data_IF_056661675283
#
_entry.id   IF_056661675283
#
_cell.length_a   1.000
_cell.length_b   1.000
_cell.length_c   1.000
_cell.angle_alpha   90.00
_cell.angle_beta   90.00
_cell.angle_gamma   90.00
#
_symmetry.space_group_name_H-M   'P 1'
#
loop_
_entity.id
_entity.type
_entity.pdbx_description
1 polymer ?
#
# COMPACT_ATOMS: atom_id res chain seq x y z
N UNK A 1 0.13 17.46 35.21
CA UNK A 1 -1.11 17.10 35.19
C UNK A 1 -1.41 16.44 34.40
N UNK A 2 -1.61 14.86 35.02
CA UNK A 2 -1.37 13.73 34.45
C UNK A 2 -3.21 13.74 33.92
N UNK A 3 -3.38 13.95 32.47
CA UNK A 3 -4.17 13.24 32.07
C UNK A 3 -4.95 11.88 32.01
N UNK A 4 -5.76 11.84 33.20
CA UNK A 4 -6.51 10.29 33.21
C UNK A 4 -7.33 9.53 31.97
N UNK A 5 -6.06 8.87 31.48
CA UNK A 5 -7.41 8.21 30.01
C UNK A 5 -8.36 7.28 30.83
N UNK A 6 -9.39 8.01 30.02
CA UNK A 6 -10.57 7.25 30.26
C UNK A 6 -10.60 5.79 30.02
N UNK A 7 -10.77 4.88 30.75
CA UNK A 7 -10.90 2.83 30.04
C UNK A 7 -11.27 3.09 29.23
N UNK A 8 -11.06 2.70 27.52
CA UNK A 8 -11.42 2.36 27.02
C UNK A 8 -12.49 0.76 26.63
N UNK A 9 -13.93 1.62 26.35
CA UNK A 9 -14.33 -0.01 26.51
C UNK A 9 -14.55 -0.09 24.90
N UNK A 10 -13.63 -1.80 25.21
CA UNK A 10 -13.66 -2.75 23.62
C UNK A 10 -14.77 -2.45 22.62
N UNK A 11 -14.48 -2.12 21.18
CA UNK A 11 -15.43 -2.26 20.23
C UNK A 11 -14.68 -2.59 18.74
N UNK A 12 -15.80 -2.69 18.22
CA UNK A 12 -15.65 -2.91 16.82
C UNK A 12 -14.82 -2.03 16.17
N UNK A 13 -13.47 -2.34 15.39
CA UNK A 13 -12.86 -1.22 14.47
C UNK A 13 -12.44 -1.44 13.43
N UNK A 14 -12.73 -0.07 12.93
CA UNK A 14 -11.45 -0.07 11.41
C UNK A 14 -10.37 0.10 11.59
N UNK A 15 -9.39 -0.36 11.48
CA UNK A 15 -8.00 -0.23 11.79
C UNK A 15 -7.23 0.38 10.33
N UNK A 16 -6.08 1.23 10.62
CA UNK A 16 -4.98 1.25 9.98
C UNK A 16 -3.93 0.93 10.03
N UNK A 17 -2.71 0.42 9.70
CA UNK A 17 -1.86 -0.28 10.23
C UNK A 17 -0.39 0.04 9.38
N UNK A 18 0.29 0.34 9.63
CA UNK A 18 1.39 1.16 9.18
C UNK A 18 2.54 1.44 9.63
N UNK A 19 3.88 1.07 9.45
CA UNK A 19 5.32 1.01 10.01
C UNK A 19 6.02 2.79 9.52
N UNK A 20 6.29 3.37 10.29
CA UNK A 20 6.77 4.43 9.83
C UNK A 20 8.46 4.34 10.73
N UNK A 21 9.49 4.66 10.04
CA UNK A 21 11.04 4.90 10.65
C UNK A 21 11.38 6.24 10.49
N UNK A 22 12.15 6.34 11.48
CA UNK A 22 12.73 7.32 11.76
C UNK A 22 14.05 7.39 11.67
N UNK A 23 14.54 7.89 10.60
CA UNK A 23 15.78 8.00 10.13
C UNK A 23 16.44 6.27 9.30
N UNK A 24 17.38 5.74 9.64
CA UNK A 24 17.87 4.73 9.68
C UNK A 24 17.87 3.84 10.90
N UNK A 25 17.31 4.47 11.97
CA UNK A 25 17.33 3.93 13.62
C UNK A 25 16.57 3.44 13.68
N UNK A 26 15.65 3.35 14.04
CA UNK A 26 14.28 2.52 14.15
C UNK A 26 13.29 3.02 13.38
N UNK A 27 11.87 1.81 13.46
CA UNK A 27 10.66 2.21 12.95
C UNK A 27 9.96 2.55 14.03
N UNK A 28 8.46 2.79 14.30
CA UNK A 28 6.86 2.10 14.57
C UNK A 28 5.98 1.45 14.30
N UNK A 29 5.93 0.40 14.18
CA UNK A 29 4.30 -0.31 13.84
C UNK A 29 3.23 0.26 14.67
N UNK A 30 2.88 1.06 14.27
CA UNK A 30 1.33 1.38 14.90
C UNK A 30 -0.08 0.69 14.03
N UNK A 31 -1.08 0.65 15.11
CA UNK A 31 -2.38 0.12 14.54
C UNK A 31 -3.33 1.09 15.45
N UNK A 32 -3.93 2.43 14.54
CA UNK A 32 -4.75 3.38 14.38
C UNK A 32 -6.09 2.61 14.23
N UNK A 33 -6.53 3.35 15.56
CA UNK A 33 -8.31 3.43 15.31
C UNK A 33 -8.78 5.18 14.49
N UNK A 34 -8.73 5.24 13.93
CA UNK A 34 -9.76 6.83 13.16
C UNK A 34 -10.79 7.07 13.82
N UNK A 35 -11.43 6.50 13.73
CA UNK A 35 -12.93 7.02 14.69
C UNK A 35 -12.34 7.59 15.99
N UNK A 36 -11.79 6.74 16.76
CA UNK A 36 -11.49 6.72 18.18
C UNK A 36 -10.12 7.91 18.08
N UNK A 37 -9.91 8.52 17.51
CA UNK A 37 -8.58 9.22 17.32
C UNK A 37 -7.75 8.86 18.18
N UNK A 38 -7.61 7.41 18.02
CA UNK A 38 -6.37 7.03 18.95
C UNK A 38 -5.35 5.75 18.15
N UNK A 39 -4.40 6.09 18.41
CA UNK A 39 -3.35 4.76 18.43
C UNK A 39 -3.49 3.53 19.49
N UNK A 40 -3.65 2.20 18.96
CA UNK A 40 -4.23 1.26 19.91
C UNK A 40 -2.99 0.51 20.29
N UNK A 41 -2.13 0.63 19.48
CA UNK A 41 -0.91 -0.07 19.44
C UNK A 41 -0.09 0.96 19.02
N UNK A 42 1.09 0.55 19.37
CA UNK A 42 2.66 1.10 18.92
C UNK A 42 3.63 0.38 19.78
N UNK A 43 4.46 -0.39 18.65
CA UNK A 43 5.77 -1.35 18.91
C UNK A 43 6.62 -0.47 18.11
N UNK A 44 8.21 -0.33 18.71
CA UNK A 44 9.46 -0.25 18.50
C UNK A 44 9.70 -1.23 17.79
N UNK A 45 10.41 -1.11 16.26
CA UNK A 45 10.58 -2.50 15.62
C UNK A 45 11.87 -2.01 14.62
N UNK A 46 13.00 -2.71 14.12
CA UNK A 46 14.29 -2.59 13.89
C UNK A 46 13.93 -2.79 12.05
N UNK A 47 13.05 -3.57 11.62
CA UNK A 47 12.76 -3.67 10.54
C UNK A 47 11.47 -3.70 10.01
N UNK A 48 10.49 -3.27 8.73
CA UNK A 48 9.08 -3.76 9.21
C UNK A 48 9.03 -5.27 9.05
N UNK A 49 8.16 -6.28 9.72
CA UNK A 49 7.79 -7.32 9.77
C UNK A 49 6.72 -7.44 9.52
N UNK A 50 6.30 -9.08 8.90
CA UNK A 50 4.88 -9.71 9.20
C UNK A 50 5.05 -10.14 10.96
N UNK A 51 5.43 -10.64 11.48
CA UNK A 51 5.63 -10.41 13.19
C UNK A 51 5.21 -9.36 13.76
N UNK A 52 5.83 -8.17 13.34
CA UNK A 52 5.22 -6.91 14.36
C UNK A 52 3.54 -7.11 14.23
N UNK A 53 3.16 -6.78 12.44
CA UNK A 53 1.59 -6.71 12.88
C UNK A 53 1.07 -7.51 13.60
N UNK A 54 1.20 -9.04 13.48
CA UNK A 54 0.66 -10.07 13.75
C UNK A 54 0.83 -9.80 15.56
N UNK A 55 1.92 -9.38 16.42
CA UNK A 55 1.96 -9.39 17.18
C UNK A 55 0.46 -8.10 17.98
N UNK A 56 0.66 -7.00 16.92
CA UNK A 56 -0.32 -5.96 17.22
C UNK A 56 -1.69 -6.39 17.09
N UNK A 57 -2.01 -7.21 16.11
CA UNK A 57 -3.28 -7.65 15.47
C UNK A 57 -3.51 -8.28 17.25
N UNK A 58 -2.70 -9.49 17.94
CA UNK A 58 -3.01 -10.24 18.90
C UNK A 58 -3.08 -9.56 19.95
N UNK A 59 -1.85 -8.32 20.25
CA UNK A 59 -2.69 -7.39 21.68
C UNK A 59 -4.06 -6.78 21.39
N UNK A 60 -4.37 -6.31 20.25
CA UNK A 60 -6.06 -5.26 20.28
C UNK A 60 -6.90 -6.63 20.60
N UNK A 61 -6.81 -7.83 19.32
CA UNK A 61 -8.09 -9.23 20.31
C UNK A 61 -7.88 -9.40 21.37
N UNK A 62 -6.78 -9.53 22.23
CA UNK A 62 -6.65 -9.99 23.78
C UNK A 62 -7.29 -8.64 24.55
N UNK A 63 -7.05 -7.14 24.54
CA UNK A 63 -7.77 -6.24 24.87
C UNK A 63 -9.23 -6.02 23.97
N UNK A 64 -9.87 -7.20 23.75
CA UNK A 64 -11.24 -7.64 23.48
C UNK A 64 -11.64 -6.67 22.13
N UNK A 65 -10.83 -5.83 21.14
CA UNK A 65 -11.30 -5.52 19.88
C UNK A 65 -11.40 -6.09 18.60
N UNK A 66 -11.97 -6.20 18.32
CA UNK A 66 -12.51 -6.62 17.04
C UNK A 66 -12.28 -5.75 15.60
N UNK A 67 -11.28 -6.52 14.76
CA UNK A 67 -11.06 -5.66 13.82
C UNK A 67 -11.91 -5.45 12.44
N UNK A 68 -12.79 -4.90 11.53
CA UNK A 68 -14.06 -5.21 11.15
C UNK A 68 -13.39 -4.92 9.55
N UNK A 69 -12.48 -4.34 9.22
CA UNK A 69 -11.41 -3.97 8.36
C UNK A 69 -10.40 -3.09 8.52
N UNK A 70 -9.58 -3.23 7.51
CA UNK A 70 -8.43 -2.54 7.90
C UNK A 70 -7.54 -2.16 6.47
N UNK A 71 -6.87 -0.85 6.75
CA UNK A 71 -6.11 0.13 5.70
C UNK A 71 -4.47 -0.60 6.21
N UNK A 72 -4.18 -1.03 4.87
CA UNK A 72 -2.62 -1.47 4.87
C UNK A 72 -1.85 -0.84 4.22
N UNK A 73 -0.36 -0.46 4.36
CA UNK A 73 0.71 -0.10 3.19
C UNK A 73 1.10 -1.02 2.24
N UNK A 74 0.56 -2.44 2.06
CA UNK A 74 1.43 -2.98 0.68
C UNK A 74 2.16 -3.86 1.16
N UNK A 75 2.71 -4.00 2.48
CA UNK A 75 3.97 -4.95 2.73
C UNK A 75 3.54 -6.55 2.57
N UNK A 76 4.41 -7.18 1.51
CA UNK A 76 3.65 -8.68 1.09
C UNK A 76 3.60 -9.60 2.37
N UNK A 77 3.06 -10.18 2.89
CA UNK A 77 2.48 -11.00 3.52
C UNK A 77 1.75 -10.46 4.75
N UNK A 78 1.49 -9.34 5.13
CA UNK A 78 1.05 -8.64 6.14
C UNK A 78 -0.51 -9.07 5.46
N UNK A 79 -0.90 -9.07 4.56
CA UNK A 79 -2.37 -9.35 3.99
C UNK A 79 -2.78 -10.47 4.17
N UNK A 80 -1.98 -11.90 3.76
CA UNK A 80 -2.56 -12.75 4.71
C UNK A 80 -2.93 -13.35 6.39
N UNK A 81 -2.08 -12.10 6.89
CA UNK A 81 -2.58 -12.25 8.53
C UNK A 81 -3.83 -11.53 8.68
N UNK A 82 -4.32 -10.47 7.56
CA UNK A 82 -5.63 -10.13 8.14
C UNK A 82 -6.72 -10.54 6.93
N UNK A 83 -6.41 -11.88 6.17
CA UNK A 83 -7.32 -12.53 5.40
C UNK A 83 -9.26 -12.93 5.69
N UNK A 84 -9.15 -12.71 6.60
CA UNK A 84 -10.66 -12.64 7.67
C UNK A 84 -11.39 -11.37 7.55
N UNK A 85 -10.73 -10.51 7.24
CA UNK A 85 -11.45 -8.90 7.06
C UNK A 85 -10.89 -8.42 5.99
N UNK A 86 -12.11 -7.67 5.71
CA UNK A 86 -11.82 -6.59 4.27
C UNK A 86 -11.07 -6.09 4.12
N UNK A 87 -10.05 -5.64 3.82
CA UNK A 87 -8.43 -5.32 3.02
C UNK A 87 -8.94 -3.86 2.36
N UNK A 88 -8.31 -2.48 2.78
CA UNK A 88 -8.22 -1.86 1.98
C UNK A 88 -6.61 -1.45 1.68
N UNK A 89 -5.94 -1.43 0.43
CA UNK A 89 -4.43 -1.04 0.17
C UNK A 89 -4.72 0.67 0.05
N UNK A 90 -3.62 1.57 1.49
CA UNK A 90 -3.42 2.44 1.22
C UNK A 90 -2.93 3.02 -0.28
N UNK A 91 -4.30 4.33 -0.38
CA UNK A 91 -4.00 4.95 -1.46
C UNK A 91 -2.94 5.58 -1.52
N UNK A 92 -2.15 6.10 -0.68
CA UNK A 92 -1.01 7.11 -0.65
C UNK A 92 0.31 6.43 -0.91
N UNK A 93 0.20 5.33 0.05
CA UNK A 93 1.41 4.48 -0.20
C UNK A 93 1.24 3.26 -1.82
N UNK A 94 -0.23 3.60 -2.34
CA UNK A 94 0.08 3.01 -3.84
C UNK A 94 0.66 4.29 -4.86
N UNK A 95 0.29 5.32 -4.50
CA UNK A 95 1.10 6.34 -5.00
C UNK A 95 2.21 6.46 -4.80
N UNK A 96 2.72 6.30 -3.41
CA UNK A 96 3.75 6.55 -3.04
C UNK A 96 4.98 5.53 -4.29
N UNK A 97 4.82 4.53 -4.15
CA UNK A 97 4.89 2.65 -4.67
C UNK A 97 4.58 3.59 -6.65
N UNK A 98 4.14 3.74 -7.20
CA UNK A 98 4.12 4.21 -8.48
C UNK A 98 5.58 5.70 -8.44
N UNK A 99 5.45 6.23 -7.77
CA UNK A 99 6.34 7.49 -7.89
C UNK A 99 7.50 6.68 -7.71
N UNK A 100 7.80 6.43 -6.91
CA UNK A 100 9.37 5.42 -6.27
C UNK A 100 9.81 4.52 -7.84
N UNK A 101 8.82 4.31 -8.91
CA UNK A 101 9.40 3.79 -9.72
C UNK A 101 9.70 4.09 -11.28
N UNK A 102 8.95 5.52 -11.92
CA UNK A 102 9.68 6.16 -12.52
C UNK A 102 9.71 7.54 -12.31
N UNK A 103 10.18 8.23 -11.08
CA UNK A 103 10.17 8.89 -10.74
C UNK A 103 9.40 10.22 -10.25
N UNK A 104 9.67 10.93 -9.49
CA UNK A 104 8.57 12.21 -8.94
C UNK A 104 7.87 13.09 -10.31
N UNK A 105 9.39 13.08 -11.25
CA UNK A 105 9.13 13.90 -12.24
C UNK A 105 9.39 12.79 -13.78
N UNK A 106 8.55 12.40 -13.99
CA UNK A 106 8.96 10.99 -14.91
C UNK A 106 8.88 12.11 -16.95
N UNK A 107 9.89 11.77 -17.48
CA UNK A 107 10.26 12.27 -18.47
C UNK A 107 9.50 11.53 -19.78
N UNK A 108 8.97 10.26 -19.64
CA UNK A 108 8.52 9.27 -20.75
C UNK A 108 7.07 9.37 -20.94
N UNK A 109 6.34 10.41 -21.79
CA UNK A 109 4.78 9.81 -22.11
C UNK A 109 4.42 8.65 -21.32
N UNK A 110 4.61 7.72 -21.38
CA UNK A 110 3.98 6.23 -20.45
C UNK A 110 4.14 6.29 -19.11
N UNK A 111 4.98 7.28 -18.67
CA UNK A 111 5.54 7.01 -17.09
C UNK A 111 4.77 8.28 -17.06
N UNK A 112 4.48 9.46 -17.40
CA UNK A 112 3.60 10.78 -17.27
C UNK A 112 1.94 10.66 -17.06
N UNK A 113 1.49 9.84 -18.28
CA UNK A 113 0.46 8.66 -18.55
C UNK A 113 -0.31 8.12 -17.18
N UNK A 114 0.55 7.10 -16.66
CA UNK A 114 0.22 6.48 -15.27
C UNK A 114 0.32 6.44 -13.92
N UNK A 115 1.39 8.28 -13.96
CA UNK A 115 1.22 8.93 -13.00
C UNK A 115 0.10 9.40 -12.64
N UNK A 116 -0.78 10.46 -13.97
CA UNK A 116 -1.99 10.75 -13.60
C UNK A 116 -2.94 10.10 -13.52
N UNK A 117 -2.78 8.88 -14.06
CA UNK A 117 -4.31 7.98 -13.49
C UNK A 117 -4.03 8.11 -12.21
N UNK A 118 -2.98 7.60 -11.38
CA UNK A 118 -2.58 7.16 -9.83
C UNK A 118 -3.06 8.15 -9.39
N UNK A 119 -2.32 9.52 -9.54
CA UNK A 119 -2.70 10.67 -8.64
C UNK A 119 -4.24 11.05 -8.71
N UNK A 120 -5.08 10.73 -9.67
CA UNK A 120 -6.52 10.60 -9.75
C UNK A 120 -7.26 9.84 -8.43
N UNK A 121 -6.41 8.23 -8.13
CA UNK A 121 -6.94 7.13 -7.43
C UNK A 121 -8.00 7.74 -6.21
N UNK A 122 -7.95 9.01 -5.64
CA UNK A 122 -8.81 8.64 -4.41
C UNK A 122 -10.11 9.60 -5.48
N UNK A 123 -10.19 10.45 -6.57
CA UNK A 123 -11.57 10.77 -7.32
C UNK A 123 -12.13 9.89 -8.29
N UNK A 124 -11.82 8.49 -8.15
CA UNK A 124 -12.32 7.49 -8.94
C UNK A 124 -12.84 6.58 -8.17
N UNK A 125 -13.65 5.76 -9.28
CA UNK A 125 -14.33 4.49 -8.84
C UNK A 125 -13.35 3.28 -9.05
N UNK A 126 -13.93 2.25 -8.82
CA UNK A 126 -12.89 0.85 -8.83
C UNK A 126 -13.30 0.29 -10.93
N UNK A 127 -14.14 0.64 -11.23
CA UNK A 127 -14.30 0.75 -12.60
C UNK A 127 -14.24 1.29 -13.67
N UNK A 128 -13.78 2.75 -13.50
CA UNK A 128 -13.38 3.87 -14.11
C UNK A 128 -11.81 4.20 -13.92
N UNK A 129 -11.38 3.49 -13.11
CA UNK A 129 -10.26 3.33 -12.76
C UNK A 129 -9.62 1.87 -13.51
N UNK A 130 -10.18 1.07 -13.25
CA UNK A 130 -10.10 -0.63 -13.86
C UNK A 130 -9.67 -0.12 -15.52
N UNK A 131 -10.66 0.35 -16.06
CA UNK A 131 -10.72 0.55 -17.56
C UNK A 131 -9.55 1.55 -17.95
N UNK A 132 -9.34 2.72 -17.41
CA UNK A 132 -8.79 3.38 -17.00
C UNK A 132 -6.94 3.03 -17.61
N UNK A 133 -7.00 2.53 -16.46
CA UNK A 133 -5.34 1.49 -16.64
C UNK A 133 -4.95 0.29 -17.64
N UNK A 134 -6.34 -0.08 -18.10
CA UNK A 134 -6.64 -1.31 -19.17
C UNK A 134 -6.16 -1.02 -20.86
N UNK A 135 -6.90 0.99 -20.67
CA UNK A 135 -6.75 1.58 -21.71
C UNK A 135 -5.09 1.96 -21.84
N UNK A 136 -4.88 2.41 -20.97
CA UNK A 136 -3.63 3.05 -21.15
C UNK A 136 -2.24 1.87 -21.25
N UNK A 137 -2.60 0.15 -20.37
CA UNK A 137 -1.83 -0.76 -21.04
C UNK A 137 -2.02 -1.54 -22.31
N UNK A 138 -3.18 -1.39 -22.87
CA UNK A 138 -3.14 -1.89 -24.24
C UNK A 138 -2.64 -0.90 -24.90
N UNK A 139 -2.63 0.52 -24.51
CA UNK A 139 -1.80 1.30 -25.68
C UNK A 139 -0.45 1.32 -25.73
N UNK A 140 0.00 1.12 -24.42
CA UNK A 140 0.96 1.06 -24.19
C UNK A 140 2.19 -0.13 -24.17
N UNK A 141 1.67 -1.53 -24.59
CA UNK A 141 1.72 -2.55 -24.64
C UNK A 141 2.65 -3.20 -25.54
N UNK A 142 3.23 -2.42 -26.71
CA UNK A 142 4.27 -2.75 -27.33
C UNK A 142 5.71 -2.19 -26.85
N UNK A 143 5.27 -0.80 -26.10
CA UNK A 143 6.57 -0.12 -25.43
C UNK A 143 7.13 -0.33 -24.41
N UNK A 144 5.98 -1.26 -23.75
CA UNK A 144 6.55 -2.00 -22.30
C UNK A 144 7.10 -3.31 -22.56
N UNK A 145 6.83 -3.90 -23.76
CA UNK A 145 7.32 -5.35 -23.92
C UNK A 145 9.27 -4.96 -25.08
N UNK A 146 9.82 -3.67 -25.16
CA UNK A 146 10.72 -3.68 -25.65
C UNK A 146 11.69 -4.25 -24.99
N UNK A 147 13.04 -4.42 -25.46
CA UNK A 147 14.22 -5.20 -24.59
C UNK A 147 15.57 -4.39 -25.15
N UNK A 148 16.37 -4.49 -23.88
CA UNK A 148 17.90 -4.12 -24.44
C UNK A 148 18.42 -5.22 -23.77
N UNK A 149 19.83 -5.27 -25.11
CA UNK A 149 20.49 -6.29 -24.65
C UNK A 149 21.86 -5.77 -24.11
N UNK A 150 22.63 -6.16 -23.06
CA UNK A 150 23.33 -5.62 -22.36
C UNK A 150 24.55 -6.07 -23.28
N UNK A 151 25.65 -5.35 -23.82
CA UNK A 151 26.50 -5.68 -24.86
C UNK A 151 27.65 -6.12 -23.82
N UNK A 152 28.07 -6.17 -22.86
CA UNK A 152 28.94 -6.99 -22.03
C UNK A 152 28.38 -8.64 -21.83
N UNK A 153 27.36 -8.86 -21.32
CA UNK A 153 27.03 -10.00 -21.00
C UNK A 153 25.92 -10.66 -21.76
N UNK A 154 25.66 -9.82 -23.15
CA UNK A 154 24.87 -10.47 -23.82
C UNK A 154 22.91 -11.17 -23.53
N UNK A 155 23.24 -10.67 -22.42
CA UNK A 155 22.34 -11.51 -21.64
C UNK A 155 20.68 -9.87 -22.53
N UNK A 156 19.86 -10.36 -22.04
CA UNK A 156 18.74 -9.26 -22.18
C UNK A 156 17.81 -8.97 -21.41
N UNK A 157 17.17 -7.54 -21.22
CA UNK A 157 16.11 -7.17 -19.78
C UNK A 157 15.36 -6.18 -20.90
N UNK A 158 13.77 -5.92 -20.28
CA UNK A 158 13.04 -5.37 -20.54
C UNK A 158 13.83 -3.87 -20.34
N UNK A 159 13.53 -3.04 -21.30
CA UNK A 159 14.19 -1.46 -21.16
C UNK A 159 13.27 -0.93 -20.63
N UNK A 160 12.12 -0.99 -20.02
CA UNK A 160 11.00 -0.32 -19.17
C UNK A 160 10.77 -1.13 -18.25
N UNK A 161 11.57 -1.80 -17.59
CA UNK A 161 11.86 -2.88 -15.99
C UNK A 161 11.07 -1.95 -15.22
N UNK A 162 11.43 -0.84 -14.58
CA UNK A 162 10.89 0.15 -13.71
C UNK A 162 9.49 0.41 -13.72
N UNK A 163 8.92 0.49 -15.59
CA UNK A 163 7.34 1.24 -15.51
C UNK A 163 6.78 0.01 -15.25
N UNK A 164 7.13 -1.15 -16.20
CA UNK A 164 6.86 -2.68 -15.87
C UNK A 164 6.18 -2.54 -14.58
N UNK A 165 6.91 -2.78 -13.44
CA UNK A 165 7.17 -2.84 -12.48
C UNK A 165 5.69 -1.70 -11.68
N UNK A 166 6.01 -0.88 -12.17
CA UNK A 166 4.60 0.27 -11.08
C UNK A 166 3.52 -0.94 -11.63
N UNK A 167 3.59 -0.87 -13.44
CA UNK A 167 2.18 -1.55 -13.60
C UNK A 167 1.86 -2.55 -12.70
N UNK A 168 2.34 -3.46 -12.46
CA UNK A 168 2.29 -5.02 -11.90
C UNK A 168 2.25 -4.42 -10.54
N UNK A 169 2.35 -3.33 -9.78
CA UNK A 169 1.93 -3.44 -8.67
C UNK A 169 0.72 -2.70 -8.37
N UNK A 170 -0.18 -1.82 -9.39
CA UNK A 170 -1.30 -1.65 -10.02
C UNK A 170 -2.54 -2.54 -9.42
N UNK A 171 -1.90 -3.70 -10.29
CA UNK A 171 -2.19 -5.00 -11.01
C UNK A 171 -2.53 -5.72 -10.01
N UNK A 172 -1.63 -5.93 -9.06
CA UNK A 172 -1.91 -6.76 -8.00
C UNK A 172 -2.32 -6.20 -6.70
N UNK A 173 -2.68 -5.18 -6.68
CA UNK A 173 -3.08 -4.14 -5.65
C UNK A 173 -4.86 -3.81 -5.99
N UNK A 174 -4.93 -3.87 -7.09
CA UNK A 174 -6.40 -3.29 -7.52
C UNK A 174 -7.30 -4.21 -7.18
N UNK A 175 -7.67 -4.90 -6.38
CA UNK A 175 -8.90 -5.66 -5.80
C UNK A 175 -8.42 -5.58 -4.55
N UNK A 176 -7.80 -4.68 -3.87
CA UNK A 176 -7.92 -3.72 -2.71
C UNK A 176 -8.16 -2.25 -2.35
N UNK A 177 -8.05 -1.52 -3.81
CA UNK A 177 -7.84 -0.55 -3.96
C UNK A 177 -9.18 0.12 -3.63
N UNK A 178 -10.35 -0.15 -4.00
CA UNK A 178 -12.05 0.06 -3.74
C UNK A 178 -12.44 -0.56 -2.75
N UNK A 179 -11.64 -1.22 -2.01
CA UNK A 179 -12.52 -2.27 -0.95
C UNK A 179 -13.52 -1.00 0.25
N UNK A 180 -12.97 0.15 0.15
CA UNK A 180 -14.17 1.23 0.85
C UNK A 180 -15.71 1.75 0.35
N UNK A 181 -15.44 1.18 -1.02
CA UNK A 181 -16.81 1.35 -1.75
C UNK A 181 -17.32 0.20 -1.71
N UNK A 182 -17.08 -0.48 -0.98
CA UNK A 182 -17.66 -2.37 -0.80
C UNK A 182 -18.75 -1.88 0.23
#
# INVERSE_FOLDING_TARGET
>A
MSVKEQPHVPQPIVAIADVTFFKRSFGVCVIRAPHLKKNLYAQEVQTESVDAYKQGRINLEDRGYTIKAIVLAGRPGVRQLFGDVPIQMCHFHQKQIIARYPTNNPKLAASIELKKITDALCQTNERDFTDTINKWHQKRSSFLKERTTDPLTGKWFYTHKRLRSAYRSLKINLPYLFTYQK
#
